data_IF_721016562958
#
_entry.id   IF_721016562958
#
_cell.length_a   1.000
_cell.length_b   1.000
_cell.length_c   1.000
_cell.angle_alpha   90.00
_cell.angle_beta   90.00
_cell.angle_gamma   90.00
#
_symmetry.space_group_name_H-M   'P 1'
#
loop_
_entity.id
_entity.type
_entity.pdbx_description
1 polymer ?
#
# COMPACT_ATOMS: atom_id res chain seq x y z
N UNK A 1 47.84 16.57 -80.12
CA UNK A 1 47.85 16.64 -78.75
C UNK A 1 48.29 15.05 -78.22
N UNK A 2 49.10 14.64 -77.55
CA UNK A 2 49.95 13.68 -77.01
C UNK A 2 48.88 12.35 -76.61
N UNK A 3 49.09 11.19 -77.14
CA UNK A 3 47.94 10.00 -76.61
C UNK A 3 48.36 10.00 -74.77
N UNK A 4 49.65 10.14 -74.38
CA UNK A 4 49.48 9.96 -72.83
C UNK A 4 49.04 11.23 -72.36
N UNK A 5 48.70 12.17 -72.99
CA UNK A 5 47.92 13.46 -72.47
C UNK A 5 46.85 13.41 -72.27
N UNK A 6 46.13 12.34 -72.89
CA UNK A 6 44.80 11.51 -73.17
C UNK A 6 44.39 10.69 -72.57
N UNK A 7 45.22 9.81 -72.04
CA UNK A 7 45.27 8.30 -70.80
C UNK A 7 45.53 9.47 -69.41
N UNK A 8 46.65 10.14 -69.46
CA UNK A 8 46.10 10.86 -68.04
C UNK A 8 45.29 11.51 -67.75
N UNK A 9 44.60 12.24 -68.49
CA UNK A 9 43.36 12.99 -68.27
C UNK A 9 41.90 12.14 -67.98
N UNK A 10 42.26 11.12 -68.67
CA UNK A 10 41.00 9.83 -68.27
C UNK A 10 41.36 9.29 -67.28
N UNK A 11 42.83 9.04 -66.67
CA UNK A 11 42.90 8.45 -65.21
C UNK A 11 42.64 9.50 -64.18
N UNK A 12 42.78 10.71 -64.44
CA UNK A 12 42.43 11.64 -63.42
C UNK A 12 41.11 11.68 -63.07
N UNK A 13 40.05 11.73 -64.44
CA UNK A 13 38.40 11.75 -64.47
C UNK A 13 38.46 10.21 -64.07
N UNK A 14 38.70 8.90 -63.87
CA UNK A 14 38.28 7.79 -63.48
C UNK A 14 38.65 7.85 -61.33
N UNK A 15 39.70 8.18 -60.99
CA UNK A 15 40.14 8.41 -59.60
C UNK A 15 39.27 9.19 -58.82
N UNK A 16 38.62 10.33 -59.37
CA UNK A 16 38.66 11.10 -58.68
C UNK A 16 36.58 10.61 -58.59
N UNK A 17 36.01 10.10 -59.47
CA UNK A 17 35.12 9.37 -59.82
C UNK A 17 35.05 8.13 -58.42
N UNK A 18 36.15 7.32 -58.19
CA UNK A 18 36.00 6.20 -57.74
C UNK A 18 36.21 6.80 -56.23
N UNK A 19 36.85 8.10 -55.98
CA UNK A 19 37.24 8.54 -54.74
C UNK A 19 35.40 9.17 -54.45
N UNK A 20 34.96 10.01 -54.84
CA UNK A 20 33.45 10.37 -55.11
C UNK A 20 32.13 9.11 -54.38
N UNK A 21 32.74 8.01 -55.48
CA UNK A 21 31.56 6.37 -54.68
C UNK A 21 32.16 5.81 -53.06
N UNK A 22 33.45 5.99 -52.92
CA UNK A 22 34.29 5.43 -51.73
C UNK A 22 33.95 6.58 -50.65
N UNK A 23 33.92 8.28 -50.74
CA UNK A 23 33.07 8.98 -49.86
C UNK A 23 31.82 8.64 -49.65
N UNK A 24 31.16 8.53 -50.98
CA UNK A 24 29.38 8.63 -50.91
C UNK A 24 29.15 6.86 -49.99
N UNK A 25 29.84 5.63 -50.30
CA UNK A 25 29.78 4.80 -49.47
C UNK A 25 30.05 4.92 -47.90
N UNK A 26 30.81 5.53 -47.28
CA UNK A 26 31.37 6.03 -46.66
C UNK A 26 30.40 7.14 -45.26
N UNK A 27 29.70 7.79 -46.37
CA UNK A 27 28.92 8.43 -46.11
C UNK A 27 27.41 8.19 -45.57
N UNK A 28 26.98 6.65 -46.19
CA UNK A 28 25.67 6.16 -46.21
C UNK A 28 25.70 5.52 -45.31
N UNK A 29 27.26 4.36 -44.52
CA UNK A 29 27.32 3.69 -44.03
C UNK A 29 27.61 4.82 -42.34
N UNK A 30 27.90 5.63 -41.84
CA UNK A 30 28.31 6.60 -41.37
C UNK A 30 26.35 6.84 -40.90
N UNK A 31 25.58 7.58 -42.01
CA UNK A 31 24.37 7.99 -41.43
C UNK A 31 23.51 6.74 -41.28
N UNK A 32 23.51 5.74 -41.83
CA UNK A 32 23.04 4.59 -41.34
C UNK A 32 22.89 3.89 -40.49
N UNK A 33 24.32 4.26 -39.56
CA UNK A 33 24.78 3.23 -38.71
C UNK A 33 24.39 4.44 -37.29
N UNK A 34 24.57 5.94 -37.28
CA UNK A 34 24.28 6.96 -36.62
C UNK A 34 22.31 6.66 -36.33
N UNK A 35 21.69 6.22 -37.80
CA UNK A 35 20.36 6.83 -37.37
C UNK A 35 19.63 5.51 -37.13
N UNK A 36 20.31 4.31 -37.00
CA UNK A 36 19.72 3.09 -36.85
C UNK A 36 20.17 2.86 -34.71
N UNK A 37 21.73 3.89 -34.51
CA UNK A 37 21.89 3.69 -33.32
C UNK A 37 20.62 4.70 -32.49
N UNK A 38 20.75 5.79 -33.04
CA UNK A 38 19.59 6.83 -32.31
C UNK A 38 17.89 6.21 -32.62
N UNK A 39 17.83 5.37 -33.49
CA UNK A 39 16.64 4.95 -33.66
C UNK A 39 16.37 3.61 -31.78
N UNK A 40 16.97 2.82 -31.88
CA UNK A 40 17.62 1.80 -31.15
C UNK A 40 17.44 2.83 -29.86
N UNK A 41 18.51 4.06 -29.17
CA UNK A 41 18.08 4.47 -28.00
C UNK A 41 16.95 4.98 -28.03
N UNK A 42 16.03 5.80 -28.88
CA UNK A 42 15.02 6.13 -28.49
C UNK A 42 14.02 5.32 -28.34
N UNK A 43 13.94 4.14 -28.62
CA UNK A 43 13.23 2.93 -28.34
C UNK A 43 13.30 2.45 -26.61
N UNK A 44 14.86 2.47 -26.23
CA UNK A 44 14.79 1.75 -25.16
C UNK A 44 14.62 2.80 -23.90
N UNK A 45 14.94 4.04 -24.37
CA UNK A 45 14.55 5.25 -23.04
C UNK A 45 12.72 5.08 -23.63
N UNK A 46 11.76 5.27 -24.74
CA UNK A 46 10.93 5.56 -24.62
C UNK A 46 10.06 3.92 -23.61
N UNK A 47 10.43 2.60 -24.27
CA UNK A 47 10.11 1.57 -23.09
C UNK A 47 10.82 1.80 -21.64
N UNK A 48 11.79 2.34 -21.34
CA UNK A 48 12.24 2.73 -19.71
C UNK A 48 11.21 3.62 -18.79
N UNK A 49 10.48 4.89 -19.79
CA UNK A 49 9.58 5.88 -19.40
C UNK A 49 8.68 4.84 -19.31
N UNK A 50 7.69 4.53 -20.16
CA UNK A 50 6.43 3.72 -19.81
C UNK A 50 6.61 2.69 -18.46
N UNK A 51 7.52 1.86 -18.13
CA UNK A 51 8.14 1.22 -17.01
C UNK A 51 8.25 1.58 -15.99
N UNK A 52 8.91 2.93 -16.27
CA UNK A 52 9.06 4.12 -14.98
C UNK A 52 7.54 4.71 -14.41
N UNK A 53 6.61 4.62 -15.33
CA UNK A 53 4.98 5.80 -15.24
C UNK A 53 4.73 4.28 -14.60
N UNK A 54 4.44 2.80 -15.47
CA UNK A 54 3.74 1.78 -14.35
C UNK A 54 4.56 1.63 -13.01
N UNK A 55 5.38 1.94 -12.83
CA UNK A 55 5.94 1.76 -11.57
C UNK A 55 5.65 2.94 -10.71
N UNK A 56 5.99 4.14 -10.82
CA UNK A 56 5.02 5.26 -10.29
C UNK A 56 3.54 4.89 -9.69
N UNK A 57 3.01 4.48 -10.34
CA UNK A 57 1.46 4.12 -11.05
C UNK A 57 1.15 3.36 -9.53
N UNK A 58 1.58 2.09 -9.70
CA UNK A 58 2.16 1.10 -8.49
C UNK A 58 1.79 1.24 -7.23
N UNK A 59 3.45 2.21 -7.40
CA UNK A 59 3.86 3.13 -6.31
C UNK A 59 2.74 4.02 -5.45
N UNK A 60 2.45 4.74 -6.26
CA UNK A 60 1.21 5.41 -5.87
C UNK A 60 -0.35 4.75 -5.35
N UNK A 61 -0.67 3.95 -6.10
CA UNK A 61 -1.59 2.77 -5.31
C UNK A 61 -1.05 2.04 -4.36
N UNK A 62 0.07 1.36 -4.09
CA UNK A 62 0.61 0.94 -2.88
C UNK A 62 0.01 1.67 -1.60
N UNK A 63 0.88 3.30 -1.91
CA UNK A 63 0.50 4.51 -0.75
C UNK A 63 -0.32 4.58 -0.18
N UNK A 64 -1.14 4.64 -1.20
CA UNK A 64 -2.88 5.08 -1.20
C UNK A 64 -3.75 4.26 -0.10
N UNK A 65 -3.45 2.76 -0.56
CA UNK A 65 -3.78 1.49 0.04
C UNK A 65 -2.94 1.14 1.38
N UNK A 66 -2.05 1.68 2.16
CA UNK A 66 -1.32 1.78 3.33
C UNK A 66 -2.26 2.79 3.54
N UNK A 67 -2.22 4.18 3.67
CA UNK A 67 -2.77 5.03 3.98
C UNK A 67 -4.23 4.67 4.48
N UNK A 68 -4.92 4.30 3.58
CA UNK A 68 -6.55 3.45 3.97
C UNK A 68 -6.20 2.78 5.00
N UNK A 69 -5.36 1.76 5.35
CA UNK A 69 -5.19 0.74 6.29
C UNK A 69 -5.03 1.23 7.53
N UNK A 70 -3.48 2.07 7.61
CA UNK A 70 -3.27 2.64 8.24
C UNK A 70 -4.52 3.60 9.42
N UNK A 71 -5.47 4.39 8.54
CA UNK A 71 -6.76 4.89 8.75
C UNK A 71 -7.43 3.93 9.61
N UNK A 72 -7.75 2.72 8.97
CA UNK A 72 -8.94 1.70 8.88
C UNK A 72 -8.06 0.89 10.92
N UNK A 73 -7.01 0.97 10.90
CA UNK A 73 -5.96 0.39 12.45
C UNK A 73 -6.34 1.51 13.04
N UNK A 74 -5.92 2.79 12.80
CA UNK A 74 -6.13 3.71 14.50
C UNK A 74 -8.06 3.94 14.36
N UNK A 75 -8.71 4.06 13.35
CA UNK A 75 -9.93 3.48 13.72
C UNK A 75 -10.44 2.26 14.84
N UNK A 76 -9.93 1.46 14.45
CA UNK A 76 -10.15 0.00 15.07
C UNK A 76 -9.59 0.04 16.79
N UNK A 77 -8.23 0.82 16.84
CA UNK A 77 -7.24 1.02 17.96
C UNK A 77 -8.46 1.65 18.91
N UNK A 78 -9.44 2.59 17.92
CA UNK A 78 -10.11 3.50 19.17
C UNK A 78 -10.98 2.86 19.39
N UNK A 79 -12.04 1.87 18.45
CA UNK A 79 -12.86 1.68 18.79
C UNK A 79 -12.93 0.69 20.12
N UNK A 80 -11.35 -0.24 19.58
CA UNK A 80 -11.00 -1.31 21.00
C UNK A 80 -11.28 -0.75 22.15
N UNK A 81 -10.51 0.33 22.50
CA UNK A 81 -10.38 1.26 23.75
C UNK A 81 -11.90 1.55 24.68
N UNK A 82 -12.60 1.99 23.38
CA UNK A 82 -13.91 2.61 23.67
C UNK A 82 -14.46 1.14 24.29
N UNK A 83 -14.39 0.18 23.43
CA UNK A 83 -15.11 -1.09 24.14
C UNK A 83 -14.63 -1.62 25.59
N UNK A 84 -13.10 -1.51 25.75
CA UNK A 84 -12.63 -1.94 26.79
C UNK A 84 -12.95 -1.41 28.30
N UNK A 85 -13.03 0.23 28.03
CA UNK A 85 -13.38 1.14 28.79
C UNK A 85 -14.91 0.49 29.25
N UNK A 86 -16.17 0.20 28.56
CA UNK A 86 -17.21 -0.18 28.55
C UNK A 86 -17.31 -1.00 29.33
N UNK A 87 -16.54 -1.91 29.05
CA UNK A 87 -16.27 -3.58 29.88
C UNK A 87 -15.89 -3.23 31.01
N UNK A 88 -14.62 -2.59 31.44
CA UNK A 88 -14.33 -2.19 32.85
C UNK A 88 -15.28 -1.59 33.81
N UNK A 89 -16.28 -0.59 32.92
CA UNK A 89 -17.07 0.00 33.53
C UNK A 89 -18.32 -0.82 34.10
N UNK A 90 -18.84 -2.22 32.89
CA UNK A 90 -19.18 -2.87 33.34
C UNK A 90 -19.00 -4.11 34.24
N UNK A 91 -17.76 -4.42 34.33
CA UNK A 91 -17.22 -4.70 35.47
C UNK A 91 -17.22 -4.92 36.89
N UNK A 92 -17.04 -3.12 36.89
CA UNK A 92 -16.91 -2.06 37.91
C UNK A 92 -18.28 -2.62 38.52
N UNK A 93 -19.41 -2.36 37.94
CA UNK A 93 -20.55 -2.33 38.18
C UNK A 93 -20.84 -3.64 38.64
N UNK A 94 -20.53 -4.85 37.73
CA UNK A 94 -21.28 -6.16 38.31
C UNK A 94 -21.16 -6.08 39.55
N UNK A 95 -19.19 -6.55 40.05
CA UNK A 95 -18.87 -6.65 41.11
C UNK A 95 -19.19 -5.78 42.23
N UNK A 96 -19.52 -4.50 41.87
CA UNK A 96 -20.24 -3.33 43.65
C UNK A 96 -21.91 -4.42 43.53
N UNK A 97 -22.43 -4.46 42.54
CA UNK A 97 -23.73 -5.26 42.71
C UNK A 97 -23.44 -6.64 43.15
N UNK A 98 -22.54 -7.55 43.22
CA UNK A 98 -22.06 -8.25 43.37
C UNK A 98 -22.11 -8.65 45.11
N UNK A 99 -21.20 -7.12 45.15
CA UNK A 99 -21.09 -7.38 46.68
C UNK A 99 -21.84 -6.88 47.65
N UNK A 100 -23.30 -6.14 46.94
CA UNK A 100 -24.20 -5.69 47.51
C UNK A 100 -25.36 -6.85 47.92
N UNK A 101 -25.62 -7.80 46.50
CA UNK A 101 -26.12 -9.03 46.52
C UNK A 101 -25.34 -10.12 47.48
N UNK A 102 -24.23 -10.35 48.33
CA UNK A 102 -23.80 -11.14 48.69
C UNK A 102 -23.76 -10.30 50.35
N UNK A 103 -23.46 -9.18 50.35
CA UNK A 103 -23.98 -8.87 52.16
C UNK A 103 -25.80 -8.98 52.27
N UNK A 104 -26.28 -8.76 51.52
CA UNK A 104 -27.73 -9.04 51.54
C UNK A 104 -28.45 -10.71 51.89
N UNK A 105 -27.64 -11.16 51.27
CA UNK A 105 -27.34 -12.82 51.80
C UNK A 105 -27.13 -13.23 53.20
N UNK A 106 -25.76 -12.60 53.44
CA UNK A 106 -25.11 -12.72 54.62
C UNK A 106 -26.14 -12.15 55.67
N UNK A 107 -27.05 -11.04 55.42
CA UNK A 107 -28.00 -10.76 56.55
C UNK A 107 -29.32 -11.38 56.46
N UNK A 108 -29.41 -12.70 56.09
CA UNK A 108 -30.17 -13.61 55.89
C UNK A 108 -30.25 -15.13 55.86
N UNK A 109 -28.48 -15.15 56.15
CA UNK A 109 -28.21 -16.74 56.32
C UNK A 109 -27.99 -17.30 57.45
N UNK A 110 -29.01 -16.81 58.57
CA UNK A 110 -29.19 -16.87 59.75
C UNK A 110 -30.75 -17.72 60.23
N UNK A 111 -31.67 -17.14 59.10
CA UNK A 111 -32.76 -17.13 59.13
C UNK A 111 -33.59 -18.52 58.80
N UNK A 112 -34.00 -19.05 59.24
CA UNK A 112 -34.99 -20.66 59.86
C UNK A 112 -36.33 -20.34 59.42
N UNK A 113 -36.86 -20.12 58.20
CA UNK A 113 -38.07 -20.33 58.17
C UNK A 113 -38.79 -21.40 57.81
N UNK A 114 -39.79 -21.61 59.04
CA UNK A 114 -40.67 -23.06 58.25
C UNK A 114 -42.06 -22.99 57.72
N UNK A 115 -42.09 -21.80 57.54
CA UNK A 115 -43.62 -21.12 56.62
C UNK A 115 -43.37 -20.04 55.94
N UNK A 116 -43.97 -20.44 55.10
CA UNK A 116 -44.10 -18.89 54.30
C UNK A 116 -43.90 -17.69 54.40
N UNK A 117 -44.85 -17.46 55.70
CA UNK A 117 -45.25 -16.41 56.24
C UNK A 117 -44.14 -15.68 57.17
N UNK A 118 -43.13 -16.88 57.64
CA UNK A 118 -42.27 -16.10 58.16
C UNK A 118 -41.28 -15.86 57.62
N UNK A 119 -40.88 -16.46 56.16
CA UNK A 119 -39.81 -15.93 55.22
C UNK A 119 -39.96 -14.66 54.40
N UNK A 120 -41.32 -14.55 54.70
CA UNK A 120 -41.41 -12.88 53.91
C UNK A 120 -40.69 -11.86 54.16
N UNK A 121 -40.57 -11.58 55.55
CA UNK A 121 -39.96 -10.57 55.73
C UNK A 121 -38.24 -10.18 55.42
N UNK A 122 -37.65 -11.14 55.51
CA UNK A 122 -36.33 -11.75 55.17
C UNK A 122 -36.63 -11.36 53.40
N UNK A 123 -37.19 -12.26 53.00
CA UNK A 123 -37.17 -12.04 51.80
C UNK A 123 -37.51 -10.29 51.02
N UNK A 124 -38.41 -9.76 51.46
CA UNK A 124 -38.28 -8.17 51.50
C UNK A 124 -36.88 -7.30 52.03
N UNK A 125 -36.51 -7.91 52.66
CA UNK A 125 -35.29 -7.59 53.25
C UNK A 125 -34.42 -7.65 51.89
N UNK A 126 -33.62 -8.88 51.27
CA UNK A 126 -33.09 -9.21 50.21
C UNK A 126 -33.41 -7.86 48.74
N UNK A 127 -34.95 -8.14 48.82
CA UNK A 127 -35.40 -7.17 47.63
C UNK A 127 -35.13 -5.72 47.87
N UNK A 128 -34.93 -5.20 49.36
CA UNK A 128 -34.58 -3.80 49.32
C UNK A 128 -33.18 -3.50 49.46
N UNK A 129 -32.77 -4.68 49.87
CA UNK A 129 -31.09 -4.47 49.97
C UNK A 129 -30.28 -4.29 48.55
N UNK A 130 -31.14 -5.23 47.76
CA UNK A 130 -30.89 -5.38 45.94
C UNK A 130 -31.14 -4.01 45.06
N UNK A 131 -31.91 -3.37 45.39
CA UNK A 131 -32.68 -2.45 44.42
C UNK A 131 -31.29 -1.34 44.07
#
# INVERSE_FOLDING_TARGET
MSVLGTLAASAVSGIWKAAAIVLAALLLLVASATGTGWWLATDDRDAARAALVQEQSASTALRASITEQNAAIDGMAKATLAAQERGAAAHAAATAKGKKYDAALAQVAGVRATTCDEAMPAVRLLLEGVR
#
